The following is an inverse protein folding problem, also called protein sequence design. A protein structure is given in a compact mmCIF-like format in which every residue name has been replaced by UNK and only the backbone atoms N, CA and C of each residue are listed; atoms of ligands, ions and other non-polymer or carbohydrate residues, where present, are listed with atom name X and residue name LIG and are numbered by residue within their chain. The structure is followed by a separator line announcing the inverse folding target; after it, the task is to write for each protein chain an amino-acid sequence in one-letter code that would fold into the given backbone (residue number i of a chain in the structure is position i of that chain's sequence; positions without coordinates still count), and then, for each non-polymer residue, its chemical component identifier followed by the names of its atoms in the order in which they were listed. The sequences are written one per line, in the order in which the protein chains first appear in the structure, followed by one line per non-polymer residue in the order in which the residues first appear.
data_IF_937082916157
#
_entry.id   IF_937082916157
#
_cell.length_a   1.000
_cell.length_b   1.000
_cell.length_c   1.000
_cell.angle_alpha   90.00
_cell.angle_beta   90.00
_cell.angle_gamma   90.00
#
_symmetry.space_group_name_H-M   'P 1'
#
loop_
_entity.id
_entity.type
_entity.pdbx_description
1 polymer ?
#
# COMPACT_ATOMS: atom_id res chain seq x y z
N UNK A 1 -14.92 -31.19 27.79
CA UNK A 1 -13.69 -30.48 27.69
C UNK A 1 -13.77 -30.27 25.64
N UNK A 2 -13.41 -29.35 25.15
CA UNK A 2 -13.36 -28.65 24.60
C UNK A 2 -12.42 -27.44 24.29
N UNK A 3 -11.24 -27.94 23.38
CA UNK A 3 -10.48 -26.68 23.43
C UNK A 3 -10.31 -26.11 22.06
N UNK A 4 -11.11 -24.37 22.42
CA UNK A 4 -11.91 -23.98 20.92
C UNK A 4 -10.45 -23.67 20.29
N UNK A 5 -9.68 -23.65 19.11
CA UNK A 5 -8.99 -22.96 18.59
C UNK A 5 -9.01 -21.69 18.20
N UNK A 6 -8.84 -20.44 19.33
CA UNK A 6 -9.01 -19.19 18.76
C UNK A 6 -7.69 -19.11 17.97
N UNK A 7 -7.53 -19.59 16.32
CA UNK A 7 -7.13 -18.58 15.36
C UNK A 7 -7.12 -17.36 15.89
N UNK A 8 -5.74 -16.87 16.19
CA UNK A 8 -5.29 -15.55 16.92
C UNK A 8 -5.85 -14.60 15.80
N UNK A 9 -6.49 -14.49 15.67
CA UNK A 9 -6.77 -13.08 14.65
C UNK A 9 -6.20 -11.94 14.90
N UNK A 10 -4.96 -11.77 14.01
CA UNK A 10 -4.07 -10.74 13.62
C UNK A 10 -5.01 -9.46 13.96
N UNK A 11 -5.53 -8.91 14.99
CA UNK A 11 -5.90 -7.45 15.41
C UNK A 11 -4.54 -6.94 15.66
N UNK A 12 -3.81 -6.98 14.41
CA UNK A 12 -2.48 -5.74 14.76
C UNK A 12 -3.06 -4.45 15.46
N UNK A 13 -2.25 -4.14 16.98
CA UNK A 13 -3.31 -3.18 17.63
C UNK A 13 -2.95 -1.67 16.56
N UNK A 14 -3.58 -1.00 16.52
CA UNK A 14 -3.26 0.50 16.01
C UNK A 14 -2.05 1.06 16.46
N UNK A 15 -1.28 0.51 18.05
CA UNK A 15 -0.19 0.95 18.49
C UNK A 15 1.22 0.43 17.82
N UNK A 16 1.54 -0.67 16.98
CA UNK A 16 1.79 -1.38 16.34
C UNK A 16 2.72 -0.12 15.26
N UNK A 17 1.73 0.66 14.71
CA UNK A 17 2.42 1.47 13.84
C UNK A 17 3.14 2.65 14.28
N UNK A 18 3.25 2.88 15.91
CA UNK A 18 3.76 4.60 16.18
C UNK A 18 5.02 3.68 16.15
N UNK A 19 5.43 2.91 16.00
CA UNK A 19 6.97 2.42 16.04
C UNK A 19 7.70 2.65 14.85
N UNK A 20 7.01 2.37 13.52
CA UNK A 20 7.31 2.54 11.96
C UNK A 20 8.00 3.87 11.79
N UNK A 21 8.70 4.09 11.69
CA UNK A 21 9.78 5.49 10.65
C UNK A 21 9.09 6.21 10.31
N UNK A 22 8.10 7.13 10.11
CA UNK A 22 7.28 8.21 9.87
C UNK A 22 8.05 8.65 8.99
N UNK A 23 8.80 8.32 7.75
CA UNK A 23 9.71 8.88 7.17
C UNK A 23 8.57 9.51 6.14
N UNK A 24 8.70 10.91 6.16
CA UNK A 24 8.50 11.63 4.82
C UNK A 24 9.43 11.45 3.53
N UNK A 25 8.16 10.60 2.66
CA UNK A 25 9.25 10.80 1.36
C UNK A 25 9.27 11.54 0.89
N UNK A 26 10.07 12.48 -0.14
CA UNK A 26 10.49 13.43 -0.88
C UNK A 26 9.69 13.04 -2.16
N UNK A 27 8.82 13.89 -2.80
CA UNK A 27 8.25 13.11 -4.06
C UNK A 27 9.02 13.42 -5.20
N UNK A 28 8.44 12.03 -6.01
CA UNK A 28 8.61 11.34 -6.72
C UNK A 28 9.28 12.80 -8.10
N UNK A 29 10.50 12.08 -8.29
CA UNK A 29 11.60 13.25 -9.12
C UNK A 29 11.73 12.31 -11.06
N UNK A 30 11.63 13.25 -11.80
CA UNK A 30 11.68 12.63 -13.12
C UNK A 30 10.10 12.30 -13.91
N UNK A 31 9.15 12.96 -13.48
CA UNK A 31 8.09 13.66 -13.85
C UNK A 31 7.78 14.71 -14.26
N UNK A 32 8.72 15.45 -14.02
CA UNK A 32 8.60 16.71 -14.25
C UNK A 32 8.38 17.29 -15.78
N UNK A 33 9.06 16.50 -16.30
CA UNK A 33 8.84 16.58 -18.16
C UNK A 33 8.18 15.86 -18.71
N UNK A 34 7.11 15.16 -18.19
CA UNK A 34 6.29 14.12 -18.45
C UNK A 34 4.81 15.03 -18.79
N UNK A 35 3.85 15.06 -19.62
CA UNK A 35 2.85 15.66 -19.24
C UNK A 35 1.78 15.37 -18.74
N UNK A 36 1.25 16.60 -18.77
CA UNK A 36 -0.17 16.03 -17.36
C UNK A 36 -1.09 15.26 -18.14
N UNK A 37 -1.53 14.47 -17.41
CA UNK A 37 -2.50 13.15 -18.06
C UNK A 37 -3.73 13.00 -17.37
N UNK A 38 -5.22 12.75 -18.03
CA UNK A 38 -5.74 11.80 -16.64
C UNK A 38 -5.58 10.86 -15.82
N UNK A 39 -6.13 10.26 -14.52
CA UNK A 39 -5.93 9.09 -13.82
C UNK A 39 -5.86 7.84 -14.50
N UNK A 40 -7.18 7.98 -15.44
CA UNK A 40 -7.09 6.92 -16.49
C UNK A 40 -5.81 6.27 -16.88
N UNK A 41 -5.51 7.04 -17.39
CA UNK A 41 -4.37 7.05 -18.39
C UNK A 41 -3.03 7.05 -17.70
N UNK A 42 -2.87 7.23 -16.75
CA UNK A 42 -2.10 7.51 -15.80
C UNK A 42 -1.61 5.73 -15.19
N UNK A 43 -2.90 4.96 -15.05
CA UNK A 43 -3.00 3.51 -14.33
C UNK A 43 -2.77 2.60 -15.20
N UNK A 44 -3.00 2.66 -16.85
CA UNK A 44 -3.14 1.94 -17.85
C UNK A 44 -1.42 1.33 -17.96
N UNK A 45 -0.59 1.16 -17.33
CA UNK A 45 0.69 0.96 -17.70
C UNK A 45 0.27 -0.39 -16.51
N UNK A 46 -0.25 -0.55 -15.18
CA UNK A 46 -0.13 -1.23 -14.10
C UNK A 46 -0.96 -1.82 -14.33
N UNK A 47 -1.94 -2.21 -14.95
CA UNK A 47 -3.29 -3.23 -15.58
C UNK A 47 -2.39 -4.33 -16.30
N UNK A 48 -1.02 -4.15 -17.17
CA UNK A 48 -0.23 -5.07 -17.42
C UNK A 48 0.44 -5.61 -16.16
N UNK A 49 0.55 -5.42 -15.15
CA UNK A 49 1.31 -5.96 -13.73
C UNK A 49 -0.11 -6.89 -12.91
N UNK A 50 -1.11 -6.60 -13.23
CA UNK A 50 -2.06 -7.19 -12.21
C UNK A 50 -2.43 -8.88 -12.64
N UNK A 51 -2.63 -9.97 -11.41
CA UNK A 51 -2.86 -11.21 -12.04
C UNK A 51 -4.51 -11.26 -12.76
N UNK A 52 -4.90 -11.99 -13.17
CA UNK A 52 -6.36 -12.15 -13.57
C UNK A 52 -7.57 -12.48 -12.39
#
# INVERSE_FOLDING_TARGET
MGTGGESQAHRSRVSDVNQEPLKMLLPIRGYDSVPLVTLEKAVEPLVSLLPD
#
